data_IF_819166000643
#
_entry.id   IF_819166000643
#
_cell.length_a   1.000
_cell.length_b   1.000
_cell.length_c   1.000
_cell.angle_alpha   90.00
_cell.angle_beta   90.00
_cell.angle_gamma   90.00
#
_symmetry.space_group_name_H-M   'P 1'
#
loop_
_entity.id
_entity.type
_entity.pdbx_description
1 polymer ?
#
# COMPACT_ATOMS: atom_id res chain seq x y z
N UNK A 1 -18.37 -4.71 -5.62
CA UNK A 1 -18.15 -4.55 -6.78
C UNK A 1 -19.06 -3.48 -7.57
N UNK A 2 -18.54 -3.23 -8.90
CA UNK A 2 -19.39 -1.92 -9.50
C UNK A 2 -20.52 -2.76 -10.54
N UNK A 3 -21.31 -2.01 -10.73
CA UNK A 3 -22.33 -2.68 -11.67
C UNK A 3 -23.09 -1.43 -12.52
N UNK A 4 -23.17 -1.83 -13.99
CA UNK A 4 -23.50 -1.18 -15.61
C UNK A 4 -25.25 -0.87 -14.70
N UNK A 5 -25.83 0.06 -15.34
CA UNK A 5 -27.49 0.45 -15.61
C UNK A 5 -28.34 -0.66 -15.44
N UNK A 6 -27.39 -2.23 -16.19
CA UNK A 6 -28.29 -3.24 -16.77
C UNK A 6 -28.14 -4.59 -15.52
N UNK A 7 -28.05 -3.66 -14.23
CA UNK A 7 -27.37 -5.15 -13.14
C UNK A 7 -26.31 -5.92 -13.47
N UNK A 8 -25.47 -5.27 -14.89
CA UNK A 8 -24.46 -6.53 -14.85
C UNK A 8 -23.30 -6.39 -14.14
N UNK A 9 -22.05 -7.30 -13.19
CA UNK A 9 -21.10 -6.97 -12.91
C UNK A 9 -19.80 -6.69 -13.56
N UNK A 10 -19.17 -5.38 -13.56
CA UNK A 10 -18.30 -5.16 -14.74
C UNK A 10 -17.26 -5.07 -14.03
N UNK A 11 -17.23 -5.08 -12.60
CA UNK A 11 -15.64 -5.00 -12.07
C UNK A 11 -15.89 -5.90 -10.37
N UNK A 12 -15.19 -6.51 -9.85
CA UNK A 12 -15.30 -7.26 -8.47
C UNK A 12 -13.57 -7.92 -7.97
N UNK A 13 -13.54 -7.00 -7.11
CA UNK A 13 -12.20 -7.83 -6.50
C UNK A 13 -12.30 -7.26 -4.91
N UNK A 14 -11.49 -8.70 -4.53
CA UNK A 14 -11.10 -7.96 -2.58
C UNK A 14 -9.91 -7.44 -2.80
N UNK A 15 -10.27 -6.51 -1.81
CA UNK A 15 -8.64 -5.46 -1.89
C UNK A 15 -8.14 -5.86 -0.70
N UNK A 16 -7.39 -6.21 0.17
CA UNK A 16 -6.38 -6.49 0.64
C UNK A 16 -5.16 -5.62 1.05
N UNK A 17 -4.18 -6.08 2.31
CA UNK A 17 -3.00 -5.30 2.79
C UNK A 17 -2.36 -5.02 1.24
N UNK A 18 -2.08 -6.40 0.79
CA UNK A 18 -0.81 -6.75 -0.33
C UNK A 18 -1.61 -6.53 -1.66
N UNK A 19 -2.73 -6.09 -1.29
CA UNK A 19 -3.33 -5.71 -2.85
C UNK A 19 -2.47 -4.72 -3.47
N UNK A 20 -2.15 -4.40 -4.32
CA UNK A 20 -1.35 -3.17 -5.18
C UNK A 20 -2.23 -2.17 -5.70
N UNK A 21 -2.18 -0.83 -5.15
CA UNK A 21 -3.09 -0.07 -5.25
C UNK A 21 -3.04 1.34 -4.95
N UNK A 22 -3.83 2.58 -5.43
CA UNK A 22 -3.07 3.54 -5.59
C UNK A 22 -4.15 5.04 -5.14
N UNK A 23 -3.84 6.04 -4.51
CA UNK A 23 -4.84 7.24 -5.14
C UNK A 23 -4.10 7.74 -6.08
N UNK A 24 -5.00 7.88 -7.32
CA UNK A 24 -4.50 9.06 -8.37
C UNK A 24 -5.44 10.32 -8.50
N UNK A 25 -4.78 11.38 -8.54
CA UNK A 25 -4.95 12.87 -8.54
C UNK A 25 -6.15 12.95 -7.52
N UNK A 26 -7.00 13.80 -7.54
CA UNK A 26 -7.89 14.04 -6.32
C UNK A 26 -9.35 12.96 -6.05
N UNK A 27 -9.52 12.34 -7.09
CA UNK A 27 -11.16 11.81 -6.93
C UNK A 27 -10.86 10.40 -7.67
N UNK A 28 -9.28 9.77 -8.08
CA UNK A 28 -9.44 8.29 -8.64
C UNK A 28 -8.52 7.74 -7.68
N UNK A 29 -8.58 6.42 -8.22
CA UNK A 29 -8.12 5.10 -7.22
C UNK A 29 -7.87 3.99 -8.58
N UNK A 30 -6.35 3.58 -8.58
CA UNK A 30 -5.78 2.44 -9.32
C UNK A 30 -6.08 1.21 -8.32
N UNK A 31 -6.22 0.16 -8.98
CA UNK A 31 -6.04 -1.07 -8.31
C UNK A 31 -5.35 -2.31 -9.46
N UNK A 32 -3.97 -2.56 -9.35
CA UNK A 32 -3.55 -3.74 -10.14
C UNK A 32 -3.53 -4.97 -9.90
N UNK A 33 -4.44 -5.68 -10.37
CA UNK A 33 -4.14 -7.09 -10.42
C UNK A 33 -3.54 -8.23 -11.32
N UNK A 34 -2.51 -8.80 -11.00
CA UNK A 34 -1.52 -9.27 -11.97
C UNK A 34 -1.18 -7.99 -13.04
N UNK A 35 -1.49 -8.44 -14.17
CA UNK A 35 -0.63 -7.83 -15.29
C UNK A 35 -2.18 -6.57 -15.54
N UNK A 36 -3.30 -6.74 -15.43
CA UNK A 36 -4.09 -5.61 -15.46
C UNK A 36 -4.04 -4.52 -14.55
N UNK A 37 -4.59 -3.29 -14.90
CA UNK A 37 -4.59 -2.38 -13.56
C UNK A 37 -5.91 -1.55 -14.39
N UNK A 38 -6.83 -1.34 -13.51
CA UNK A 38 -8.10 -0.85 -13.01
C UNK A 38 -8.01 0.54 -12.59
N UNK A 39 -8.41 1.44 -12.97
CA UNK A 39 -8.37 3.08 -12.90
C UNK A 39 -10.30 3.15 -12.41
N UNK A 40 -10.59 3.54 -11.65
CA UNK A 40 -11.88 4.01 -10.98
C UNK A 40 -11.43 5.67 -10.81
N UNK A 41 -12.71 6.17 -11.19
CA UNK A 41 -12.73 7.83 -11.41
C UNK A 41 -13.95 7.76 -10.36
N UNK A 42 -14.39 8.58 -9.51
CA UNK A 42 -15.08 8.98 -8.72
C UNK A 42 -15.80 9.96 -9.37
N UNK A 43 -17.33 10.52 -9.02
CA UNK A 43 -17.93 11.37 -9.65
C UNK A 43 -17.66 12.71 -8.76
N UNK A 44 -17.27 13.05 -7.60
CA UNK A 44 -16.67 13.91 -6.71
C UNK A 44 -15.96 13.41 -6.42
N UNK A 45 -14.84 14.46 -5.57
CA UNK A 45 -13.54 14.27 -4.56
C UNK A 45 -14.16 13.68 -3.29
N UNK A 46 -15.34 14.12 -3.08
CA UNK A 46 -16.19 14.04 -1.94
C UNK A 46 -16.15 12.29 -1.60
N UNK A 47 -16.65 11.65 -2.80
CA UNK A 47 -16.95 10.27 -2.78
C UNK A 47 -15.83 9.48 -2.85
N UNK A 48 -15.10 10.23 -3.41
CA UNK A 48 -13.59 9.57 -3.47
C UNK A 48 -13.06 9.56 -1.78
N UNK A 49 -13.05 10.81 -0.98
CA UNK A 49 -12.25 10.31 -0.01
C UNK A 49 -13.54 9.88 1.17
N UNK A 50 -14.26 9.40 0.69
CA UNK A 50 -15.81 8.69 2.11
C UNK A 50 -14.73 7.29 1.42
N UNK A 51 -14.65 6.75 0.31
CA UNK A 51 -14.56 5.87 -0.06
C UNK A 51 -12.61 5.34 0.51
N UNK A 52 -12.34 6.26 0.60
CA UNK A 52 -10.66 6.33 0.25
C UNK A 52 -10.47 5.87 2.28
N UNK A 53 -11.54 6.38 3.18
CA UNK A 53 -11.36 6.39 4.31
C UNK A 53 -11.72 5.27 4.80
N UNK A 54 -12.48 4.65 4.21
CA UNK A 54 -12.78 3.37 4.57
C UNK A 54 -12.02 2.12 3.57
N UNK A 55 -11.17 2.17 2.97
CA UNK A 55 -10.15 1.26 2.19
C UNK A 55 -9.29 1.35 3.36
N UNK A 56 -8.48 2.65 4.07
CA UNK A 56 -7.68 2.97 4.95
C UNK A 56 -7.80 2.04 6.12
N UNK A 57 -9.15 1.79 6.56
CA UNK A 57 -9.50 0.92 7.76
C UNK A 57 -9.39 -0.40 7.78
N UNK A 58 -10.54 -0.98 6.64
CA UNK A 58 -9.48 -2.12 6.14
C UNK A 58 -9.14 -2.58 5.63
N UNK A 59 -7.88 -2.02 5.15
CA UNK A 59 -6.36 -2.51 4.95
C UNK A 59 -5.68 -2.43 6.53
N UNK A 60 -6.51 -1.91 7.59
CA UNK A 60 -5.22 -1.99 8.98
C UNK A 60 -4.58 -1.14 8.99
N UNK A 61 -4.76 0.18 7.92
CA UNK A 61 -3.97 1.52 8.72
C UNK A 61 -4.20 1.57 10.15
N UNK A 62 -4.16 1.40 10.85
CA UNK A 62 -3.99 1.19 12.73
C UNK A 62 -2.31 1.58 12.58
N UNK A 63 -1.74 2.51 13.07
CA UNK A 63 -0.61 3.31 13.08
C UNK A 63 0.59 2.89 13.62
N UNK A 64 0.54 1.12 13.62
CA UNK A 64 1.56 0.49 14.48
C UNK A 64 1.95 -0.45 13.64
N UNK A 65 2.51 -0.39 12.43
CA UNK A 65 3.29 -1.12 11.70
C UNK A 65 3.73 -0.66 10.90
N UNK A 66 5.32 0.14 11.23
CA UNK A 66 6.22 0.91 10.35
C UNK A 66 6.79 -0.35 9.28
N UNK A 67 7.11 -0.12 8.66
CA UNK A 67 8.40 -0.98 7.84
C UNK A 67 9.70 -0.91 8.50
N UNK A 68 9.73 -0.44 9.71
CA UNK A 68 10.86 -0.18 10.92
C UNK A 68 10.49 -1.02 11.73
N UNK A 69 9.24 -1.28 12.03
CA UNK A 69 8.90 -3.01 13.38
C UNK A 69 8.92 -4.03 12.44
N UNK A 70 8.94 -4.05 11.01
CA UNK A 70 9.34 -5.66 10.33
C UNK A 70 10.55 -5.79 9.94
N UNK A 71 11.32 -5.08 9.94
CA UNK A 71 12.68 -5.34 9.85
C UNK A 71 14.12 -5.35 11.20
N UNK A 72 13.23 -5.07 12.54
CA UNK A 72 14.04 -5.28 13.78
C UNK A 72 13.99 -6.33 13.83
N UNK A 73 14.31 -7.89 13.75
CA UNK A 73 15.97 -8.08 14.43
C UNK A 73 17.29 -8.79 13.80
N UNK A 74 16.94 -8.88 12.28
CA UNK A 74 17.95 -9.54 11.71
C UNK A 74 18.60 -8.65 10.76
N UNK A 75 18.42 -8.21 10.26
CA UNK A 75 19.01 -6.73 9.31
C UNK A 75 19.69 -5.86 9.75
N UNK A 76 19.49 -5.27 11.09
CA UNK A 76 20.23 -3.77 11.60
C UNK A 76 21.71 -3.94 12.23
N UNK A 77 21.72 -5.50 12.54
CA UNK A 77 22.83 -5.88 13.79
C UNK A 77 23.87 -6.52 12.42
N UNK A 78 23.79 -7.25 11.63
CA UNK A 78 24.71 -7.28 10.34
C UNK A 78 25.71 -5.61 10.07
N UNK A 79 24.47 -5.25 9.67
CA UNK A 79 25.06 -3.59 9.13
C UNK A 79 25.99 -2.79 9.93
N UNK A 80 24.98 -2.96 11.37
CA UNK A 80 26.21 -2.40 12.15
C UNK A 80 27.60 -2.84 12.69
N UNK A 81 27.72 -4.14 12.69
CA UNK A 81 28.51 -5.26 12.62
C UNK A 81 29.90 -4.66 11.76
N UNK A 82 29.09 -4.53 10.45
CA UNK A 82 29.86 -4.35 9.42
C UNK A 82 30.39 -2.80 9.21
N UNK A 83 29.66 -2.06 9.67
CA UNK A 83 30.40 -0.25 9.73
C UNK A 83 31.47 -0.56 10.74
N UNK A 84 31.05 -1.12 12.35
CA UNK A 84 32.30 -1.36 12.96
C UNK A 84 33.06 -1.95 12.57
N UNK A 85 33.21 -2.90 12.02
CA UNK A 85 34.57 -3.44 11.17
C UNK A 85 35.47 -2.88 10.31
N UNK A 86 34.89 -2.36 9.70
CA UNK A 86 35.22 -1.08 8.73
C UNK A 86 36.11 -0.21 9.17
N UNK A 87 35.33 0.11 10.51
CA UNK A 87 36.29 1.51 11.18
C UNK A 87 37.71 0.84 12.39
N UNK A 88 37.36 -0.44 12.27
CA UNK A 88 38.73 -0.84 12.86
C UNK A 88 40.01 -1.02 12.23
N UNK A 89 39.68 -1.49 10.75
CA UNK A 89 40.55 -1.74 9.80
C UNK A 89 41.39 -0.36 9.65
N UNK A 90 40.57 0.97 9.53
CA UNK A 90 41.52 2.11 9.05
C UNK A 90 41.96 2.36 10.20
N UNK A 91 42.56 2.37 11.38
CA UNK A 91 42.74 2.57 12.45
C UNK A 91 43.63 1.76 12.86
N UNK A 92 44.20 0.70 12.13
CA UNK A 92 45.51 -0.35 12.51
C UNK A 92 46.80 0.30 11.57
#
# INVERSE_FOLDING_TARGET
>A
ALYSHEDVCVFKCSVSRETECSRVGKQSFIITLGCNSVLIQFATPNDFCSFYNILKTCRGHTLERSVFSERTEESSAVQYFQMRKLRLREVK
#
